data_IF_885210466844
#
_entry.id   IF_885210466844
#
_cell.length_a   1.000
_cell.length_b   1.000
_cell.length_c   1.000
_cell.angle_alpha   90.00
_cell.angle_beta   90.00
_cell.angle_gamma   90.00
#
_symmetry.space_group_name_H-M   'P 1'
#
loop_
_entity.id
_entity.type
_entity.pdbx_description
1 polymer ?
#
# COMPACT_ATOMS: atom_id res chain seq x y z
N UNK A 1 -14.40 -5.26 -9.96
CA UNK A 1 -15.08 -4.33 -9.85
C UNK A 1 -14.70 -3.00 -10.80
N UNK A 2 -15.22 -2.21 -11.73
CA UNK A 2 -14.84 -0.86 -12.00
C UNK A 2 -14.77 0.29 -11.29
N UNK A 3 -14.06 1.16 -10.87
CA UNK A 3 -13.65 2.11 -10.49
C UNK A 3 -13.28 3.57 -11.55
N UNK A 4 -14.23 4.34 -11.94
CA UNK A 4 -13.43 5.08 -13.03
C UNK A 4 -13.21 4.05 -13.98
N UNK A 5 -12.36 4.50 -14.45
CA UNK A 5 -11.69 3.68 -16.06
C UNK A 5 -10.70 2.79 -15.54
N UNK A 6 -10.58 1.83 -14.35
CA UNK A 6 -9.39 1.25 -13.52
C UNK A 6 -10.45 -0.19 -13.44
N UNK A 7 -9.71 -1.29 -13.59
CA UNK A 7 -10.46 -2.77 -13.02
C UNK A 7 -9.61 -3.09 -11.76
N UNK A 8 -10.49 -2.63 -10.67
CA UNK A 8 -9.88 -3.28 -9.09
C UNK A 8 -10.50 -4.50 -8.81
N UNK A 9 -9.48 -5.15 -7.41
CA UNK A 9 -10.17 -6.07 -6.75
C UNK A 9 -11.59 -5.73 -6.51
N UNK A 10 -12.61 -6.67 -6.04
CA UNK A 10 -13.83 -6.57 -5.71
C UNK A 10 -14.18 -6.75 -4.27
N UNK A 11 -13.19 -7.48 -3.70
CA UNK A 11 -13.49 -8.49 -2.28
C UNK A 11 -12.47 -7.94 -0.82
N UNK A 12 -11.05 -7.48 -1.15
CA UNK A 12 -10.81 -7.09 -0.64
C UNK A 12 -9.12 -5.90 -0.77
N UNK A 13 -8.61 -5.35 0.63
CA UNK A 13 -8.03 -4.50 0.52
C UNK A 13 -6.76 -4.62 0.78
N UNK A 14 -5.53 -5.05 0.13
CA UNK A 14 -4.33 -5.13 0.72
C UNK A 14 -3.85 -3.96 1.78
N UNK A 15 -2.91 -4.68 2.49
CA UNK A 15 -2.05 -4.01 3.91
C UNK A 15 -0.52 -4.06 4.00
N UNK A 16 0.10 -3.15 3.91
CA UNK A 16 1.57 -3.16 3.93
C UNK A 16 2.04 -2.07 5.29
N UNK A 17 2.57 -2.75 5.74
CA UNK A 17 3.37 -1.76 7.40
C UNK A 17 4.74 -1.98 7.55
N UNK A 18 5.64 -1.29 7.65
CA UNK A 18 6.92 -1.29 7.77
C UNK A 18 7.03 -1.58 9.20
N UNK A 19 8.19 -2.17 9.45
CA UNK A 19 8.86 -1.83 11.23
C UNK A 19 9.06 -0.67 11.53
N UNK A 20 9.57 -0.44 12.72
CA UNK A 20 9.89 0.54 13.43
C UNK A 20 11.02 1.53 12.58
N UNK A 21 10.36 2.37 12.64
CA UNK A 21 12.01 3.50 11.82
C UNK A 21 12.30 4.82 12.28
N UNK A 22 13.28 5.60 12.05
CA UNK A 22 13.61 6.43 12.73
C UNK A 22 13.43 7.58 12.43
N UNK A 23 12.87 7.51 10.89
CA UNK A 23 12.04 8.51 10.18
C UNK A 23 10.77 8.04 9.70
N UNK A 24 9.68 9.09 9.69
CA UNK A 24 8.79 8.64 9.12
C UNK A 24 8.78 8.68 7.51
N UNK A 25 9.68 9.48 6.35
CA UNK A 25 9.68 8.85 5.27
C UNK A 25 10.57 7.52 4.91
N UNK A 26 11.08 6.74 5.22
CA UNK A 26 11.94 5.82 5.44
C UNK A 26 10.17 4.67 5.74
N UNK A 27 9.57 4.97 7.21
CA UNK A 27 8.64 4.13 7.20
C UNK A 27 7.73 3.74 6.21
N UNK A 28 7.15 5.18 5.53
CA UNK A 28 6.52 5.55 4.53
C UNK A 28 6.65 4.39 2.82
N UNK A 29 8.30 4.76 2.84
CA UNK A 29 8.39 3.88 1.74
C UNK A 29 8.79 2.48 1.65
N UNK A 30 9.09 1.77 3.04
CA UNK A 30 8.91 0.42 3.52
C UNK A 30 7.32 0.09 3.35
N UNK A 31 6.50 0.73 3.77
CA UNK A 31 5.70 -0.06 4.17
C UNK A 31 4.69 0.27 2.38
N UNK A 32 5.03 1.29 1.74
CA UNK A 32 4.81 0.95 0.61
C UNK A 32 5.06 0.14 -0.57
N UNK A 33 6.43 -0.27 -0.18
CA UNK A 33 7.42 -1.53 -0.86
C UNK A 33 6.56 -2.24 -0.32
N UNK A 34 6.77 -2.82 0.44
CA UNK A 34 5.68 -4.24 1.00
C UNK A 34 4.24 -4.18 0.43
N UNK A 35 3.28 -3.16 0.53
CA UNK A 35 2.16 -3.55 -0.79
C UNK A 35 2.32 -3.39 -1.68
N UNK A 36 3.01 -2.96 -2.51
CA UNK A 36 3.91 -3.27 -3.72
C UNK A 36 3.99 -4.20 -4.24
N UNK A 37 5.20 -5.28 -3.52
CA UNK A 37 5.73 -5.92 -3.54
C UNK A 37 4.61 -7.44 -3.48
N UNK A 38 3.89 -7.07 -2.37
CA UNK A 38 3.15 -8.60 -1.77
C UNK A 38 1.83 -8.54 -3.10
N UNK A 39 1.17 -7.31 -3.62
CA UNK A 39 0.24 -7.06 -4.66
C UNK A 39 0.81 -7.25 -6.21
N UNK A 40 2.00 -7.47 -6.06
CA UNK A 40 2.87 -7.79 -7.48
C UNK A 40 2.81 -9.63 -7.05
N UNK A 41 3.42 -10.07 -6.39
CA UNK A 41 3.30 -11.59 -6.10
C UNK A 41 2.10 -11.81 -6.28
N UNK A 42 0.58 -11.54 -6.04
CA UNK A 42 -0.37 -11.90 -6.21
C UNK A 42 -0.82 -11.78 -7.39
N UNK A 43 -0.63 -10.89 -7.97
CA UNK A 43 -1.42 -10.68 -9.09
C UNK A 43 -0.77 -10.18 -10.37
N UNK A 44 0.64 -9.56 -10.10
CA UNK A 44 1.07 -9.25 -11.06
C UNK A 44 1.57 -7.97 -11.22
N UNK A 45 2.61 -7.07 -12.07
CA UNK A 45 3.43 -6.09 -11.60
C UNK A 45 2.46 -4.75 -11.95
N UNK A 46 1.08 -5.11 -12.60
CA UNK A 46 0.22 -4.01 -13.51
C UNK A 46 -0.88 -3.85 -12.17
N UNK A 47 -0.98 -4.56 -11.12
CA UNK A 47 -1.66 -4.33 -9.79
C UNK A 47 -1.15 -4.21 -8.84
N UNK A 48 -0.02 -4.26 -8.41
CA UNK A 48 0.99 -3.93 -7.67
C UNK A 48 1.76 -2.41 -7.46
N UNK A 49 1.15 -1.98 -8.71
CA UNK A 49 1.62 -0.31 -8.70
C UNK A 49 0.54 0.66 -8.02
N UNK A 50 1.18 0.88 -6.43
CA UNK A 50 0.33 1.82 -5.50
C UNK A 50 -0.59 3.04 -6.47
N UNK A 51 0.45 3.57 -7.43
CA UNK A 51 -0.61 5.11 -8.06
C UNK A 51 -1.77 4.32 -9.03
N UNK A 52 -2.24 3.37 -8.97
CA UNK A 52 -3.21 2.89 -9.54
C UNK A 52 -3.95 2.34 -9.17
N UNK A 53 -3.86 2.06 -7.38
CA UNK A 53 -4.48 1.68 -6.63
C UNK A 53 -6.05 3.06 -6.13
N UNK A 54 -6.80 2.44 -5.54
CA UNK A 54 -7.81 2.88 -4.91
C UNK A 54 -8.40 2.88 -3.69
N UNK A 55 -8.58 3.62 -2.77
CA UNK A 55 -8.97 3.63 -1.23
C UNK A 55 -8.28 4.17 -0.30
N UNK A 56 -6.40 4.58 -1.23
CA UNK A 56 -5.68 4.30 -0.45
C UNK A 56 -5.67 5.06 1.09
N UNK A 57 -5.19 4.66 2.10
CA UNK A 57 -5.24 5.05 3.47
C UNK A 57 -3.42 4.78 3.87
N UNK A 58 -3.16 6.31 3.84
CA UNK A 58 -1.52 5.67 4.57
C UNK A 58 -1.50 6.76 5.63
N UNK A 59 -1.29 5.97 7.04
CA UNK A 59 -1.59 6.04 8.43
C UNK A 59 0.14 5.94 9.00
N UNK A 60 0.45 6.94 9.96
CA UNK A 60 1.83 6.97 10.38
C UNK A 60 1.67 7.39 11.94
N UNK A 61 1.91 6.51 12.32
CA UNK A 61 2.17 6.71 14.14
C UNK A 61 3.69 7.08 14.37
N UNK A 62 3.71 7.94 15.68
CA UNK A 62 5.20 7.87 16.30
C UNK A 62 5.04 6.67 17.87
N UNK A 63 5.56 6.62 18.28
CA UNK A 63 5.50 5.76 19.72
C UNK A 63 6.32 6.08 20.74
N UNK A 64 6.79 6.96 20.01
CA UNK A 64 7.96 8.53 20.74
C UNK A 64 9.16 8.33 21.18
N UNK A 65 9.39 7.62 19.81
CA UNK A 65 10.68 6.96 19.35
C UNK A 65 11.46 6.63 18.06
N UNK A 66 10.45 6.08 17.65
CA UNK A 66 10.48 5.50 16.38
C UNK A 66 8.64 5.71 15.38
N UNK A 67 8.63 6.19 14.15
CA UNK A 67 8.06 6.19 13.09
C UNK A 67 7.42 4.55 12.99
N UNK A 68 5.70 4.19 12.72
CA UNK A 68 5.35 2.71 12.00
C UNK A 68 4.54 3.69 11.13
N UNK A 69 4.38 3.30 9.71
CA UNK A 69 3.80 3.48 8.78
C UNK A 69 2.79 2.51 7.99
N UNK A 70 1.69 2.78 7.74
CA UNK A 70 0.89 1.38 7.51
C UNK A 70 0.29 2.04 6.11
N UNK A 71 0.09 1.21 4.77
CA UNK A 71 -0.55 1.30 3.53
C UNK A 71 -1.68 0.52 3.48
N UNK A 72 -3.09 0.97 3.51
CA UNK A 72 -3.74 0.24 3.23
C UNK A 72 -4.60 0.84 1.82
N UNK A 73 -4.72 -0.04 0.62
CA UNK A 73 -5.28 0.13 -0.67
C UNK A 73 -5.80 -1.12 -1.43
N UNK A 74 -7.00 -0.75 -2.03
CA UNK A 74 -7.46 -1.73 -2.98
C UNK A 74 -6.31 -1.73 -4.57
N UNK A 75 -5.83 -3.17 -4.80
CA UNK A 75 -5.16 -3.67 -5.75
C UNK A 75 -5.99 -3.13 -7.36
N UNK A 76 -5.96 -2.43 -8.54
CA UNK A 76 -6.32 -2.17 -9.21
C UNK A 76 -4.97 -1.98 -10.59
N UNK A 77 -6.01 -1.86 -12.03
CA UNK A 77 -4.85 -2.30 -12.85
C UNK A 77 -5.85 -1.26 -13.82
N UNK A 78 -5.08 -0.92 -15.40
CA UNK A 78 -5.85 -0.20 -16.12
C UNK A 78 -5.73 -1.57 -17.35
#
# INVERSE_FOLDING_TARGET
>A
MRIGSKLCMKDHEHYGESPPWVSKSGAQAYARRKWENFTTWEYGSAWGKLKNAAGRRDECRHDGSRWICSITARPCRY
#
